data_IF_805916981930
#
_entry.id   IF_805916981930
#
_cell.length_a   1.000
_cell.length_b   1.000
_cell.length_c   1.000
_cell.angle_alpha   90.00
_cell.angle_beta   90.00
_cell.angle_gamma   90.00
#
_symmetry.space_group_name_H-M   'P 1'
#
loop_
_entity.id
_entity.type
_entity.pdbx_description
1 polymer ?
#
# COMPACT_ATOMS: atom_id res chain seq x y z
N UNK A 1 -17.32 2.06 -11.06
CA UNK A 1 -17.12 0.69 -12.00
C UNK A 1 -17.44 -0.39 -11.31
N UNK A 2 -18.43 -1.19 -11.26
CA UNK A 2 -18.40 -2.44 -10.84
C UNK A 2 -17.50 -3.30 -10.98
N UNK A 3 -17.28 -3.64 -9.41
CA UNK A 3 -16.39 -4.82 -9.76
C UNK A 3 -16.62 -6.11 -10.18
N UNK A 4 -16.82 -6.85 -11.01
CA UNK A 4 -17.07 -7.91 -11.08
C UNK A 4 -16.30 -9.09 -10.70
N UNK A 5 -17.02 -10.31 -11.12
CA UNK A 5 -16.11 -11.70 -10.18
C UNK A 5 -14.38 -11.91 -11.18
N UNK A 6 -14.80 -11.51 -12.43
CA UNK A 6 -13.93 -11.81 -13.43
C UNK A 6 -12.75 -10.82 -12.89
N UNK A 7 -12.44 -9.98 -12.26
CA UNK A 7 -11.53 -8.73 -12.17
C UNK A 7 -11.53 -8.49 -10.44
N UNK A 8 -10.15 -8.63 -10.44
CA UNK A 8 -9.61 -8.78 -8.88
C UNK A 8 -8.09 -7.76 -8.80
N UNK A 9 -8.07 -7.00 -7.90
CA UNK A 9 -6.73 -6.26 -8.01
C UNK A 9 -5.88 -6.93 -6.30
N UNK A 10 -4.88 -7.05 -5.84
CA UNK A 10 -4.26 -7.42 -4.92
C UNK A 10 -3.78 -6.05 -4.80
N UNK A 11 -3.89 -5.61 -3.34
CA UNK A 11 -3.66 -4.34 -3.08
C UNK A 11 -2.41 -5.02 -1.95
N UNK A 12 -1.09 -4.27 -1.77
CA UNK A 12 -0.28 -4.56 -0.68
C UNK A 12 -0.56 -3.81 0.26
N UNK A 13 -0.51 -4.95 1.56
CA UNK A 13 -0.85 -4.42 3.08
C UNK A 13 0.02 -3.39 3.14
N UNK A 14 -0.05 -2.31 4.95
CA UNK A 14 0.60 -2.19 5.56
C UNK A 14 1.54 -2.35 5.91
N UNK A 15 2.75 -2.07 6.03
CA UNK A 15 3.63 -2.28 6.98
C UNK A 15 3.59 -2.25 8.47
N UNK A 16 4.54 -2.98 9.52
CA UNK A 16 4.35 -2.42 10.93
C UNK A 16 5.99 -2.39 11.44
N UNK A 17 6.68 -0.92 12.26
CA UNK A 17 7.32 -0.96 12.70
C UNK A 17 7.88 -2.11 13.34
N UNK A 18 9.43 -2.59 13.01
CA UNK A 18 10.14 -3.74 13.87
C UNK A 18 9.70 -5.13 13.55
N UNK A 19 8.77 -5.40 12.43
CA UNK A 19 8.73 -6.50 11.86
C UNK A 19 8.89 -6.47 10.60
N UNK A 20 8.54 -5.52 9.94
CA UNK A 20 7.81 -5.89 8.49
C UNK A 20 9.32 -4.56 7.59
N UNK A 21 10.12 -4.15 8.26
CA UNK A 21 11.61 -3.53 8.16
C UNK A 21 12.10 -3.64 6.91
N UNK A 22 12.87 -3.32 6.06
CA UNK A 22 13.49 -3.77 4.68
C UNK A 22 14.60 -4.79 5.73
N UNK A 23 14.80 -5.63 5.45
CA UNK A 23 15.94 -6.74 5.08
C UNK A 23 15.67 -8.10 6.73
N UNK A 24 14.18 -7.56 7.44
CA UNK A 24 13.65 -8.67 8.38
C UNK A 24 13.10 -9.35 7.55
N UNK A 25 12.69 -10.99 8.70
CA UNK A 25 12.42 -12.20 7.69
C UNK A 25 10.41 -11.76 7.15
N UNK A 26 9.80 -11.21 8.18
CA UNK A 26 8.80 -11.09 7.60
C UNK A 26 8.94 -10.62 6.19
N UNK A 27 9.78 -9.24 6.04
CA UNK A 27 9.67 -8.26 5.35
C UNK A 27 10.37 -9.15 3.83
N UNK A 28 11.55 -10.42 3.66
CA UNK A 28 11.71 -10.92 2.66
C UNK A 28 10.71 -12.15 2.50
N UNK A 29 9.58 -12.56 3.26
CA UNK A 29 8.66 -13.27 3.14
C UNK A 29 7.09 -12.53 2.10
N UNK A 30 7.57 -11.31 2.37
CA UNK A 30 6.49 -10.34 1.74
C UNK A 30 6.89 -9.88 0.24
N UNK A 31 8.20 -9.74 0.14
CA UNK A 31 8.70 -9.45 -1.18
C UNK A 31 8.47 -10.45 -1.77
N UNK A 32 9.04 -11.54 -1.17
CA UNK A 32 8.81 -13.44 -2.26
C UNK A 32 7.01 -13.31 -3.05
N UNK A 33 6.69 -13.15 -1.93
CA UNK A 33 4.70 -12.67 -2.03
C UNK A 33 4.88 -12.09 -3.20
N UNK A 34 5.50 -11.20 -3.14
CA UNK A 34 5.19 -9.97 -4.63
C UNK A 34 5.68 -10.53 -5.46
N UNK A 35 6.99 -10.89 -5.57
CA UNK A 35 7.51 -11.55 -6.61
C UNK A 35 6.35 -12.61 -7.02
N UNK A 36 6.28 -13.56 -6.68
CA UNK A 36 5.29 -14.70 -7.32
C UNK A 36 3.74 -13.73 -8.12
N UNK A 37 3.24 -13.29 -7.30
CA UNK A 37 2.03 -12.26 -7.65
C UNK A 37 2.15 -11.50 -8.75
N UNK A 38 3.49 -10.91 -9.19
CA UNK A 38 3.76 -10.34 -10.26
C UNK A 38 4.31 -10.79 -11.58
N UNK A 39 4.88 -11.95 -11.00
CA UNK A 39 4.82 -13.43 -11.94
C UNK A 39 3.88 -14.06 -12.64
N UNK A 40 2.73 -14.45 -11.79
CA UNK A 40 1.73 -15.44 -11.77
C UNK A 40 0.25 -14.10 -12.21
N UNK A 41 0.60 -12.75 -11.73
CA UNK A 41 -0.80 -12.30 -12.18
C UNK A 41 -0.13 -10.53 -12.62
N UNK A 42 0.20 -10.44 -13.43
CA UNK A 42 0.89 -8.86 -14.05
C UNK A 42 0.11 -8.05 -13.74
N UNK A 43 -1.33 -8.19 -14.49
CA UNK A 43 -2.19 -7.28 -14.74
C UNK A 43 -3.19 -7.13 -13.28
N UNK A 44 -2.79 -7.85 -12.15
CA UNK A 44 -3.85 -7.78 -11.22
C UNK A 44 -3.23 -7.74 -9.84
N UNK A 45 -1.94 -6.82 -9.88
CA UNK A 45 -0.78 -6.84 -8.65
C UNK A 45 -0.64 -5.01 -8.71
N UNK A 46 -0.65 -4.68 -8.03
CA UNK A 46 -0.78 -3.00 -7.57
C UNK A 46 0.23 -2.86 -6.57
N UNK A 47 1.49 -2.54 -6.61
CA UNK A 47 2.43 -1.94 -6.11
C UNK A 47 1.66 -0.76 -5.13
N UNK A 48 1.47 -0.70 -4.04
CA UNK A 48 0.63 0.35 -2.99
C UNK A 48 1.63 1.58 -2.62
N UNK A 49 2.71 0.89 -2.02
CA UNK A 49 3.88 1.58 -1.12
C UNK A 49 4.30 2.71 -1.94
N UNK A 50 4.95 2.66 -3.69
CA UNK A 50 5.47 3.66 -3.78
C UNK A 50 4.38 5.00 -3.86
N UNK A 51 3.02 4.53 -4.13
CA UNK A 51 1.97 5.34 -4.57
C UNK A 51 1.71 6.43 -3.12
N UNK A 52 1.65 5.47 -2.19
CA UNK A 52 1.53 5.86 -0.40
C UNK A 52 2.42 7.00 -0.09
N UNK A 53 4.01 6.62 -0.45
CA UNK A 53 4.97 7.40 -0.30
C UNK A 53 4.63 8.66 -0.96
N UNK A 54 3.97 9.02 -2.11
CA UNK A 54 3.93 10.35 -2.91
C UNK A 54 3.19 10.92 -2.39
N UNK A 55 2.32 10.31 -1.19
CA UNK A 55 1.19 10.96 -0.63
C UNK A 55 1.75 11.19 0.97
N UNK A 56 3.06 11.32 1.28
CA UNK A 56 3.49 11.27 2.54
C UNK A 56 3.52 12.82 2.92
N UNK A 57 2.81 13.44 3.86
CA UNK A 57 3.10 14.59 4.22
C UNK A 57 4.42 15.14 4.36
N UNK A 58 5.63 14.44 4.39
CA UNK A 58 7.06 14.86 5.08
C UNK A 58 7.12 15.38 5.72
N UNK A 59 6.29 14.29 7.14
CA UNK A 59 6.89 14.84 8.60
C UNK A 59 7.99 13.53 8.86
N UNK A 60 8.84 14.47 10.22
CA UNK A 60 9.89 13.57 10.28
C UNK A 60 9.27 11.90 10.66
N UNK A 61 8.29 11.72 10.71
CA UNK A 61 7.53 10.01 10.91
C UNK A 61 7.19 9.57 10.10
N UNK A 62 7.05 10.24 9.40
CA UNK A 62 7.03 9.56 7.66
C UNK A 62 8.45 9.37 7.09
N UNK A 63 9.28 10.64 7.01
CA UNK A 63 10.65 10.14 6.51
C UNK A 63 11.36 9.03 7.55
N UNK A 64 11.23 8.94 8.26
CA UNK A 64 11.57 7.52 9.24
C UNK A 64 11.19 6.10 8.76
N UNK A 65 9.68 6.05 8.26
CA UNK A 65 8.74 5.29 7.69
C UNK A 65 9.32 5.05 6.56
N UNK A 66 9.41 5.92 5.36
CA UNK A 66 10.22 5.84 4.12
C UNK A 66 11.57 5.41 3.82
N UNK A 67 12.18 5.89 4.84
CA UNK A 67 13.61 5.26 5.01
C UNK A 67 14.19 3.86 5.13
N UNK A 68 13.06 2.93 5.98
CA UNK A 68 12.74 1.69 6.49
C UNK A 68 12.27 1.24 5.17
N UNK A 69 11.39 1.55 4.35
CA UNK A 69 10.67 1.26 3.08
C UNK A 69 9.13 0.62 3.81
N UNK A 70 8.49 1.31 4.51
CA UNK A 70 7.42 1.28 5.33
C UNK A 70 6.52 2.55 4.99
N UNK A 71 5.07 1.58 4.93
CA UNK A 71 4.23 3.25 4.80
C UNK A 71 4.42 4.33 5.68
N UNK A 72 4.59 5.42 5.29
CA UNK A 72 4.35 6.34 5.73
C UNK A 72 3.38 6.71 6.83
N UNK A 73 4.01 7.11 8.00
CA UNK A 73 2.96 7.11 9.30
C UNK A 73 1.97 8.35 9.14
N UNK A 74 1.83 9.13 8.35
CA UNK A 74 0.71 10.29 8.29
C UNK A 74 -0.45 9.22 6.93
N UNK A 75 -0.02 7.74 7.05
CA UNK A 75 -1.16 7.52 6.15
C UNK A 75 -1.32 5.98 6.66
N UNK A 76 -0.63 5.57 8.03
CA UNK A 76 -0.59 4.92 8.27
C UNK A 76 -1.83 5.04 9.76
N UNK A 77 -2.56 4.30 9.21
CA UNK A 77 -3.65 4.07 10.44
C UNK A 77 -4.54 2.71 11.17
N UNK A 78 -4.52 2.49 12.28
CA UNK A 78 -4.60 1.26 12.99
C UNK A 78 -6.18 0.39 13.35
N UNK A 79 -6.48 -0.60 13.39
CA UNK A 79 -5.36 -1.83 13.25
C UNK A 79 -6.63 -2.76 12.16
N UNK A 80 -7.11 -1.84 11.32
CA UNK A 80 -7.92 -2.77 9.91
C UNK A 80 -8.32 -1.74 9.29
N UNK A 81 -8.33 -0.59 9.97
CA UNK A 81 -9.51 0.77 9.29
C UNK A 81 -8.71 1.87 8.82
N UNK A 82 -8.95 2.38 7.93
CA UNK A 82 -8.89 3.39 7.38
C UNK A 82 -8.94 4.61 8.19
N UNK A 83 -8.32 6.13 8.66
CA UNK A 83 -8.18 6.86 9.46
C UNK A 83 -9.25 8.01 10.02
N UNK A 84 -9.50 8.28 10.97
CA UNK A 84 -10.84 9.23 10.98
C UNK A 84 -10.04 10.79 11.71
N UNK A 85 -8.76 10.63 12.61
CA UNK A 85 -8.02 11.90 12.65
C UNK A 85 -7.78 13.12 11.47
N UNK A 86 -8.48 14.24 11.94
CA UNK A 86 -8.35 15.37 10.78
C UNK A 86 -7.41 15.72 10.42
N UNK A 87 -7.12 15.91 9.54
CA UNK A 87 -8.02 15.63 8.11
C UNK A 87 -7.47 14.07 7.96
N UNK A 88 -8.45 13.04 7.30
CA UNK A 88 -8.73 11.41 7.73
C UNK A 88 -7.63 11.52 5.93
N UNK A 89 -6.44 11.29 5.73
CA UNK A 89 -5.67 11.12 4.39
C UNK A 89 -5.67 9.40 4.11
N UNK A 90 -5.04 8.77 5.10
CA UNK A 90 -4.69 7.64 4.69
C UNK A 90 -6.08 6.68 3.95
N UNK A 91 -6.76 6.89 4.24
CA UNK A 91 -8.65 6.18 3.55
C UNK A 91 -8.73 6.60 2.27
N UNK A 92 -8.69 8.20 2.27
CA UNK A 92 -8.54 8.43 0.67
C UNK A 92 -7.82 8.37 -0.26
N UNK A 93 -6.25 8.14 -0.19
CA UNK A 93 -5.30 7.82 -0.65
C UNK A 93 -5.60 6.48 -1.43
N UNK A 94 -5.94 5.84 -0.83
CA UNK A 94 -5.86 3.99 -0.32
C UNK A 94 -7.27 3.76 -1.94
N UNK A 95 -8.22 4.50 -1.60
CA UNK A 95 -9.33 4.63 -2.23
C UNK A 95 -9.11 5.21 -3.83
N UNK A 96 -8.34 6.21 -3.77
CA UNK A 96 -7.59 6.53 -4.78
C UNK A 96 -6.73 5.76 -5.37
N UNK A 97 -5.71 4.98 -5.09
CA UNK A 97 -5.19 4.18 -5.79
C UNK A 97 -5.83 2.76 -6.05
N UNK A 98 -6.63 2.59 -5.33
CA UNK A 98 -7.75 1.54 -6.34
C UNK A 98 -8.32 2.36 -7.42
N UNK A 99 -8.64 3.37 -7.61
CA UNK A 99 -9.71 4.26 -8.66
C UNK A 99 -8.36 4.41 -9.61
N UNK A 100 -7.42 5.07 -9.69
CA UNK A 100 -6.20 5.20 -10.38
C UNK A 100 -5.56 3.61 -11.28
N UNK A 101 -5.84 2.82 -10.32
CA UNK A 101 -5.22 1.41 -10.99
C UNK A 101 -6.23 0.84 -11.58
N UNK A 102 -7.63 1.12 -11.27
CA UNK A 102 -8.93 0.34 -11.92
C UNK A 102 -9.13 1.16 -13.46
N UNK A 103 -8.53 2.82 -13.44
CA UNK A 103 -8.32 3.56 -14.65
C UNK A 103 -7.39 3.04 -15.59
N UNK A 104 -6.35 3.02 -14.67
CA UNK A 104 -4.92 2.73 -16.04
C UNK A 104 -5.14 1.55 -16.51
N UNK A 105 -5.58 0.92 -15.83
CA UNK A 105 -5.95 -1.03 -16.38
C UNK A 105 -7.47 -0.80 -17.29
N UNK A 106 -7.90 0.07 -17.62
CA UNK A 106 -9.37 0.04 -18.33
C UNK A 106 -10.80 -0.38 -18.33
N UNK A 107 -10.56 -0.57 -16.75
CA UNK A 107 -11.73 -1.52 -16.42
C UNK A 107 -13.06 -1.24 -16.29
#
# INVERSE_FOLDING_TARGET
>A
AHLTHDRWLYIENGYSPGTDETGMPARLVQDSIHAWLIATYPTHYVPTLAIMQTYSDGSPGDIDAVSKGLWPTSQTSDGLHPSTTTPPNGQTHLSQIIADAITSAGW
#
